data_IF_832000522830
#
_entry.id   IF_832000522830
#
_cell.length_a   1.000
_cell.length_b   1.000
_cell.length_c   1.000
_cell.angle_alpha   90.00
_cell.angle_beta   90.00
_cell.angle_gamma   90.00
#
_symmetry.space_group_name_H-M   'P 1'
#
loop_
_entity.id
_entity.type
_entity.pdbx_description
1 polymer ?
#
# COMPACT_ATOMS: atom_id res chain seq x y z
N UNK A 1 -0.72 23.32 -0.23
CA UNK A 1 -0.21 22.50 0.08
C UNK A 1 -0.17 21.67 1.49
N UNK A 2 -0.14 20.67 2.43
CA UNK A 2 -0.04 20.32 3.30
C UNK A 2 1.15 20.39 4.62
N UNK A 3 1.28 20.47 5.40
CA UNK A 3 2.56 20.83 6.63
C UNK A 3 3.27 19.29 6.27
N UNK A 4 2.41 18.82 6.04
CA UNK A 4 3.11 17.14 6.30
C UNK A 4 3.76 16.70 4.79
N UNK A 5 3.50 17.62 3.36
CA UNK A 5 3.69 17.32 2.37
C UNK A 5 5.00 18.19 2.53
N UNK A 6 5.19 19.68 2.97
CA UNK A 6 6.04 20.02 2.81
C UNK A 6 7.27 19.89 3.95
N UNK A 7 7.15 19.27 5.32
CA UNK A 7 8.34 18.14 6.04
C UNK A 7 8.82 16.97 5.09
N UNK A 8 8.22 16.67 4.04
CA UNK A 8 8.41 15.45 3.75
C UNK A 8 9.63 15.95 2.52
N UNK A 9 8.82 17.30 1.79
CA UNK A 9 9.89 17.53 0.84
C UNK A 9 11.17 18.29 1.23
N UNK A 10 11.14 19.21 2.41
CA UNK A 10 12.06 19.85 2.90
C UNK A 10 13.57 18.89 3.00
N UNK A 11 13.36 17.93 3.26
CA UNK A 11 14.78 16.95 3.58
C UNK A 11 14.87 15.60 2.68
N UNK A 12 14.75 15.93 1.46
CA UNK A 12 15.05 14.98 0.49
C UNK A 12 15.87 15.06 -0.53
N UNK A 13 16.59 14.32 -0.66
CA UNK A 13 18.19 14.43 -1.02
C UNK A 13 17.81 13.26 -2.34
N UNK A 14 17.71 14.08 -3.69
CA UNK A 14 17.95 13.18 -4.91
C UNK A 14 18.69 13.15 -5.80
N UNK A 15 19.74 12.09 -6.12
CA UNK A 15 20.76 11.55 -6.43
C UNK A 15 20.32 10.67 -7.86
N UNK A 16 21.13 11.37 -8.94
CA UNK A 16 20.55 10.28 -10.39
C UNK A 16 21.44 9.54 -10.73
N UNK A 17 21.57 8.23 -10.78
CA UNK A 17 22.33 6.78 -10.51
C UNK A 17 21.96 6.55 -12.23
N UNK A 18 23.07 6.03 -12.75
CA UNK A 18 23.01 5.24 -13.62
C UNK A 18 22.43 3.52 -13.31
N UNK A 19 21.67 2.97 -14.40
CA UNK A 19 20.95 1.82 -14.24
C UNK A 19 22.10 0.79 -13.55
N UNK A 20 23.37 0.52 -13.47
CA UNK A 20 24.75 -0.21 -13.44
C UNK A 20 24.39 0.20 -11.36
N UNK A 21 24.34 1.10 -11.32
CA UNK A 21 24.63 1.51 -10.02
C UNK A 21 23.25 1.45 -9.11
N UNK A 22 22.80 1.62 -9.91
CA UNK A 22 21.37 1.04 -9.52
C UNK A 22 20.75 -0.31 -8.48
N UNK A 23 21.46 -0.78 -9.54
CA UNK A 23 20.71 -2.10 -9.68
C UNK A 23 21.94 -3.13 -8.37
N UNK A 24 23.52 -2.25 -8.22
CA UNK A 24 24.63 -2.80 -7.24
C UNK A 24 23.96 -2.35 -5.97
N UNK A 25 23.63 -1.11 -5.76
CA UNK A 25 23.08 -0.63 -4.78
C UNK A 25 21.99 -1.48 -4.24
N UNK A 26 20.75 -1.88 -4.54
CA UNK A 26 19.85 -2.41 -4.69
C UNK A 26 20.14 -3.75 -4.07
N UNK A 27 20.77 -4.27 -4.77
CA UNK A 27 21.80 -5.90 -4.04
C UNK A 27 22.14 -6.11 -2.72
N UNK A 28 23.06 -5.00 -2.46
CA UNK A 28 24.10 -4.55 -1.54
C UNK A 28 22.88 -4.50 -0.35
N UNK A 29 21.83 -3.77 -0.20
CA UNK A 29 20.26 -3.16 0.56
C UNK A 29 19.42 -4.51 0.98
N UNK A 30 19.84 -5.38 -0.43
CA UNK A 30 19.01 -6.65 0.18
C UNK A 30 19.82 -7.58 1.03
N UNK A 31 20.98 -7.55 0.59
CA UNK A 31 21.81 -8.45 1.81
C UNK A 31 21.73 -7.91 3.39
N UNK A 32 21.98 -6.62 3.21
CA UNK A 32 21.55 -6.14 4.72
C UNK A 32 19.92 -5.96 5.49
N UNK A 33 19.15 -6.53 4.17
CA UNK A 33 17.64 -6.29 4.77
C UNK A 33 16.86 -5.01 4.90
N UNK A 34 17.48 -3.96 4.13
CA UNK A 34 17.30 -2.68 4.67
C UNK A 34 16.84 -2.15 3.37
N UNK A 35 15.92 -1.30 2.85
CA UNK A 35 15.42 -0.21 1.92
C UNK A 35 16.89 0.68 0.96
N UNK A 36 16.80 0.84 -0.27
CA UNK A 36 17.85 1.30 -0.75
C UNK A 36 18.10 2.44 -0.19
N UNK A 37 17.41 3.56 0.28
CA UNK A 37 17.28 4.46 0.71
C UNK A 37 18.18 4.80 2.57
N UNK A 38 17.27 3.84 3.04
CA UNK A 38 18.11 3.54 4.32
C UNK A 38 19.41 2.71 4.30
N UNK A 39 19.84 1.76 3.19
CA UNK A 39 21.21 1.59 3.11
C UNK A 39 22.18 2.85 2.45
N UNK A 40 21.69 3.68 1.61
CA UNK A 40 22.50 4.81 1.04
C UNK A 40 22.40 6.21 2.38
N UNK A 41 21.35 5.81 3.11
CA UNK A 41 21.90 7.10 4.38
C UNK A 41 23.00 6.38 5.51
N UNK A 42 22.55 5.32 5.38
CA UNK A 42 23.72 4.62 6.79
C UNK A 42 25.02 4.68 6.06
N UNK A 43 25.19 4.19 4.92
CA UNK A 43 27.09 4.54 4.07
C UNK A 43 27.29 6.25 4.20
N UNK A 44 26.36 7.01 3.73
CA UNK A 44 26.50 8.30 3.69
C UNK A 44 27.02 8.76 5.65
N UNK A 45 26.16 8.63 6.27
CA UNK A 45 26.54 8.92 7.60
C UNK A 45 27.80 8.31 8.22
N UNK A 46 27.80 7.16 8.09
CA UNK A 46 29.64 6.26 8.07
C UNK A 46 30.52 6.93 7.50
N UNK A 47 30.38 7.82 6.70
CA UNK A 47 31.58 8.03 5.99
C UNK A 47 31.97 9.71 6.24
N UNK A 48 30.94 9.82 6.62
CA UNK A 48 30.74 11.36 7.56
C UNK A 48 31.55 11.20 9.18
N UNK A 49 31.25 10.31 9.62
CA UNK A 49 31.64 9.70 11.41
C UNK A 49 30.10 10.18 12.03
N UNK A 50 28.89 10.42 11.39
CA UNK A 50 28.04 10.01 12.26
C UNK A 50 27.46 9.17 12.44
N UNK A 51 26.79 9.14 13.78
CA UNK A 51 26.22 7.54 13.74
C UNK A 51 24.44 7.58 13.04
N UNK A 52 24.20 6.92 12.79
CA UNK A 52 22.08 6.83 12.28
C UNK A 52 21.69 6.08 13.72
N UNK A 53 20.77 7.43 13.73
CA UNK A 53 19.75 8.07 14.79
C UNK A 53 18.96 7.07 14.39
N UNK A 54 18.67 6.39 13.14
CA UNK A 54 17.23 6.30 12.93
C UNK A 54 16.50 4.79 13.30
N UNK A 55 15.78 4.44 13.80
CA UNK A 55 15.24 3.19 14.24
C UNK A 55 15.18 2.37 12.91
N UNK A 56 15.68 1.36 12.78
CA UNK A 56 15.19 0.30 11.29
C UNK A 56 14.08 0.09 11.22
N UNK A 57 13.20 0.66 9.98
CA UNK A 57 11.96 -0.21 10.40
C UNK A 57 12.32 -1.50 9.73
N UNK A 58 11.51 -2.13 10.81
CA UNK A 58 11.61 -3.75 10.58
C UNK A 58 10.50 -4.32 9.70
N UNK A 59 11.13 -4.10 8.37
CA UNK A 59 9.87 -4.93 7.38
C UNK A 59 9.64 -6.27 8.00
N UNK A 60 8.25 -5.94 8.74
CA UNK A 60 7.48 -7.66 9.11
C UNK A 60 7.60 -8.38 8.07
N UNK A 61 8.58 -9.20 8.09
CA UNK A 61 8.44 -10.38 6.26
C UNK A 61 6.72 -10.65 6.42
N UNK A 62 5.77 -10.58 5.41
CA UNK A 62 4.50 -10.72 6.09
C UNK A 62 4.38 -12.44 5.42
N UNK A 63 3.88 -13.40 6.58
CA UNK A 63 3.86 -14.91 6.41
C UNK A 63 2.79 -15.21 5.28
N UNK A 64 2.56 -16.31 4.83
CA UNK A 64 2.19 -16.87 3.47
C UNK A 64 0.34 -16.85 4.19
N UNK A 65 0.54 -17.33 5.71
CA UNK A 65 -1.07 -17.09 6.10
C UNK A 65 -1.76 -16.35 6.40
N UNK A 66 -0.52 -14.95 6.29
CA UNK A 66 -1.82 -13.60 6.35
C UNK A 66 -1.65 -13.47 4.64
N UNK A 67 -1.27 -13.58 3.74
CA UNK A 67 -1.45 -13.33 2.30
C UNK A 67 -3.17 -14.43 2.31
N UNK A 68 -2.84 -15.58 2.31
CA UNK A 68 -4.12 -16.48 2.58
C UNK A 68 -4.95 -15.61 2.85
N UNK A 69 -5.08 -15.32 4.14
CA UNK A 69 -6.07 -14.41 4.82
C UNK A 69 -6.56 -12.97 4.11
N UNK A 70 -5.80 -12.39 3.46
CA UNK A 70 -6.07 -11.27 2.63
C UNK A 70 -6.78 -11.84 1.56
N UNK A 71 -6.06 -13.09 1.16
CA UNK A 71 -6.89 -13.41 -0.52
C UNK A 71 -8.39 -14.01 -0.22
N UNK A 72 -8.84 -14.97 1.21
CA UNK A 72 -9.90 -14.53 1.42
C UNK A 72 -10.84 -13.53 1.55
N UNK A 73 -10.22 -12.73 2.39
CA UNK A 73 -11.28 -11.21 2.81
C UNK A 73 -11.53 -10.50 1.56
N UNK A 74 -10.74 -10.36 0.14
CA UNK A 74 -10.60 -10.39 -1.17
C UNK A 74 -12.05 -10.62 -1.71
N UNK A 75 -11.72 -12.00 -1.57
CA UNK A 75 -12.96 -12.82 -2.37
C UNK A 75 -14.09 -12.64 -1.44
N UNK A 76 -14.23 -13.07 -0.17
CA UNK A 76 -15.43 -12.42 0.19
C UNK A 76 -16.19 -11.04 -0.26
N UNK A 77 -15.08 -9.92 0.06
CA UNK A 77 -15.90 -8.57 -0.58
C UNK A 77 -16.49 -8.63 -1.82
N UNK A 78 -15.65 -9.13 -2.81
CA UNK A 78 -16.29 -9.74 -4.07
C UNK A 78 -17.67 -10.20 -4.01
N UNK A 79 -18.18 -11.34 -3.62
CA UNK A 79 -19.44 -12.11 -2.76
C UNK A 79 -19.98 -10.92 -2.50
N UNK A 80 -19.98 -9.96 -1.49
CA UNK A 80 -21.10 -9.31 -1.01
C UNK A 80 -21.27 -8.10 -1.59
N UNK A 81 -20.55 -7.84 -3.29
CA UNK A 81 -20.49 -6.66 -3.58
C UNK A 81 -21.33 -6.79 -5.06
N UNK A 82 -21.04 -8.61 -5.64
CA UNK A 82 -22.24 -8.84 -6.13
C UNK A 82 -23.50 -9.18 -5.67
N UNK A 83 -23.79 -9.91 -4.40
CA UNK A 83 -24.73 -9.73 -3.96
C UNK A 83 -25.72 -8.37 -3.76
N UNK A 84 -25.08 -7.27 -3.69
CA UNK A 84 -25.55 -6.22 -3.31
C UNK A 84 -25.78 -5.05 -4.62
N UNK A 85 -25.04 -5.86 -5.68
CA UNK A 85 -26.07 -4.96 -7.35
C UNK A 85 -26.73 -6.04 -7.40
N UNK A 86 -27.31 -7.08 -7.51
CA UNK A 86 -28.15 -8.00 -7.61
C UNK A 86 -29.57 -7.31 -6.76
N UNK A 87 -29.12 -7.03 -5.52
CA UNK A 87 -30.30 -6.34 -4.79
C UNK A 87 -30.51 -5.26 -4.86
N UNK A 88 -29.56 -3.90 -5.41
CA UNK A 88 -30.24 -2.97 -6.01
C UNK A 88 -30.96 -3.19 -7.41
N UNK A 89 -30.44 -3.82 -8.09
CA UNK A 89 -31.38 -3.75 -9.33
C UNK A 89 -32.54 -4.49 -9.65
N UNK A 90 -32.30 -5.26 -8.37
CA UNK A 90 -34.29 -5.95 -7.92
C UNK A 90 -35.17 -4.26 -7.60
N UNK A 91 -34.53 -3.59 -6.32
CA UNK A 91 -34.60 -2.73 -5.59
C UNK A 91 -35.43 -1.65 -6.75
N UNK A 92 -34.58 -1.40 -8.02
CA UNK A 92 -34.79 -0.29 -8.94
C UNK A 92 -36.11 -0.56 -9.62
N UNK A 93 -36.22 -2.35 -9.45
CA UNK A 93 -37.29 -2.75 -10.36
C UNK A 93 -38.21 -2.73 -9.65
N UNK A 94 -38.83 -2.98 -8.14
CA UNK A 94 -40.09 -3.00 -7.36
C UNK A 94 -40.71 -1.63 -7.03
N UNK A 95 -39.84 -0.25 -7.39
CA UNK A 95 -40.40 0.40 -6.96
C UNK A 95 -40.12 1.57 -6.01
N UNK A 96 -39.32 0.47 -4.76
CA UNK A 96 -38.93 1.63 -3.68
C UNK A 96 -37.79 2.09 -3.59
N UNK A 97 -38.24 3.49 -4.11
CA UNK A 97 -36.74 4.20 -4.23
C UNK A 97 -35.69 4.70 -2.96
N UNK A 98 -36.49 4.85 -1.89
CA UNK A 98 -35.62 4.61 -0.69
C UNK A 98 -34.55 3.64 -0.04
N UNK A 99 -35.09 2.37 -0.42
CA UNK A 99 -34.18 0.92 0.01
C UNK A 99 -33.28 0.84 -1.54
N UNK A 100 -33.68 1.49 -2.82
CA UNK A 100 -32.73 1.73 -3.63
C UNK A 100 -31.32 2.73 -3.30
N UNK A 101 -32.15 4.04 -2.99
CA UNK A 101 -30.96 4.69 -2.44
C UNK A 101 -29.99 4.35 -1.02
N UNK A 102 -30.51 3.66 -0.34
CA UNK A 102 -29.76 3.14 0.35
C UNK A 102 -28.70 2.13 -0.04
N UNK A 103 -29.55 1.19 -0.29
CA UNK A 103 -28.45 -0.10 -1.39
C UNK A 103 -27.25 0.73 -2.57
N UNK A 104 -27.40 1.84 -3.22
CA UNK A 104 -26.47 2.78 -4.19
C UNK A 104 -25.39 3.32 -3.09
N UNK A 105 -25.87 3.95 -1.79
CA UNK A 105 -25.03 3.98 -0.91
C UNK A 105 -23.65 3.09 -0.54
N UNK A 106 -24.48 2.28 0.10
CA UNK A 106 -23.57 0.86 0.50
C UNK A 106 -22.75 0.42 -1.16
N UNK A 107 -23.51 0.27 -2.08
CA UNK A 107 -22.32 0.06 -3.40
C UNK A 107 -21.35 0.58 -3.54
N UNK A 108 -21.43 2.40 -3.29
CA UNK A 108 -20.57 3.02 -3.18
C UNK A 108 -19.12 2.50 -2.09
N UNK A 109 -19.69 2.87 -1.20
CA UNK A 109 -18.73 2.05 -0.21
C UNK A 109 -18.09 1.28 -0.23
N UNK A 110 -18.73 0.04 -0.70
CA UNK A 110 -18.11 -1.23 -0.93
C UNK A 110 -16.94 -0.91 -2.19
N UNK A 111 -17.35 -0.29 -3.38
CA UNK A 111 -16.21 0.68 -4.44
C UNK A 111 -15.35 0.79 -3.79
N UNK A 112 -15.49 1.76 -2.83
CA UNK A 112 -14.11 2.34 -2.22
C UNK A 112 -13.15 1.72 -1.46
N UNK A 113 -13.95 0.78 -0.52
CA UNK A 113 -13.24 -0.43 0.10
C UNK A 113 -12.60 -1.41 -0.74
N UNK A 114 -13.15 -1.97 -2.16
CA UNK A 114 -12.33 -2.88 -2.59
C UNK A 114 -11.44 -1.89 -3.57
N UNK A 115 -11.21 -0.86 -4.13
CA UNK A 115 -10.35 -0.12 -4.29
C UNK A 115 -8.94 -0.01 -3.38
N UNK A 116 -9.25 0.58 -2.01
CA UNK A 116 -8.45 0.42 -0.89
C UNK A 116 -7.86 -0.88 -0.81
N UNK A 117 -8.89 -1.92 -0.68
CA UNK A 117 -8.33 -3.41 -0.78
C UNK A 117 -7.21 -3.77 -1.82
N UNK A 118 -7.41 -2.98 -3.07
CA UNK A 118 -6.83 -3.08 -4.20
C UNK A 118 -5.42 -3.00 -3.85
N UNK A 119 -5.05 -1.47 -3.68
CA UNK A 119 -4.20 -1.14 -3.48
C UNK A 119 -3.34 -1.36 -2.15
N UNK A 120 -3.71 -2.02 -1.01
CA UNK A 120 -3.24 -2.94 -0.07
C UNK A 120 -2.29 -3.88 -0.13
N UNK A 121 -3.12 -4.88 -1.05
CA UNK A 121 -2.49 -6.02 -1.96
C UNK A 121 -1.08 -5.65 -2.57
N UNK A 122 -1.33 -4.36 -4.09
CA UNK A 122 -0.18 -4.20 -4.80
C UNK A 122 0.89 -3.67 -3.91
N UNK A 123 0.64 -3.00 -2.40
CA UNK A 123 1.64 -2.27 -1.66
C UNK A 123 2.39 -4.01 -1.38
N UNK A 124 1.61 -4.71 -0.74
CA UNK A 124 2.15 -5.73 -0.04
C UNK A 124 2.65 -6.51 -1.06
N UNK A 125 2.71 -6.91 -2.38
CA UNK A 125 3.27 -7.44 -3.35
C UNK A 125 4.71 -6.54 -3.83
N UNK A 126 4.46 -5.65 -3.45
CA UNK A 126 5.32 -4.59 -3.77
C UNK A 126 6.89 -4.74 -3.19
N UNK A 127 6.72 -5.02 -1.88
CA UNK A 127 7.24 -5.26 -0.51
C UNK A 127 8.23 -6.68 -0.61
N UNK A 128 7.81 -7.26 -1.50
CA UNK A 128 8.72 -8.56 -1.77
C UNK A 128 9.97 -8.33 -2.89
#
# INVERSE_FOLDING_TARGET
>A
MSVSQRRRLSAQINVGLTETEASAIDQAARRTGVSRAAFVRRQTLSAVDIPDTTKPRRHRSIRSADLEAVAVLVAELGRTTGSVVQLSKALRQSGPRRHHDAVETILSDLRIQAQATAHLVERIGAER
#
